data_IF_364338846708
#
_entry.id   IF_364338846708
#
_cell.length_a   1.000
_cell.length_b   1.000
_cell.length_c   1.000
_cell.angle_alpha   90.00
_cell.angle_beta   90.00
_cell.angle_gamma   90.00
#
_symmetry.space_group_name_H-M   'P 1'
#
loop_
_entity.id
_entity.type
_entity.pdbx_description
1 polymer ?
#
# COMPACT_ATOMS: atom_id res chain seq x y z
N UNK A 1 33.46 -12.04 -2.70
CA UNK A 1 32.88 -13.33 -3.29
C UNK A 1 31.70 -12.06 -4.65
N UNK A 2 32.06 -12.98 -5.73
CA UNK A 2 31.13 -12.12 -6.79
C UNK A 2 29.65 -11.88 -6.53
N UNK A 3 29.35 -10.87 -6.47
CA UNK A 3 27.73 -10.27 -6.52
C UNK A 3 27.36 -11.23 -7.60
N UNK A 4 26.79 -12.22 -7.59
CA UNK A 4 26.13 -13.18 -8.69
C UNK A 4 23.96 -12.15 -7.70
N UNK A 5 23.91 -11.79 -9.26
CA UNK A 5 22.55 -11.03 -8.45
C UNK A 5 21.64 -12.21 -7.99
N UNK A 6 21.61 -11.32 -6.89
CA UNK A 6 20.32 -12.35 -5.96
C UNK A 6 19.40 -12.42 -6.12
N UNK A 7 18.05 -13.08 -6.63
CA UNK A 7 17.46 -13.91 -7.13
C UNK A 7 16.58 -13.90 -6.44
N UNK A 8 14.94 -12.98 -6.19
CA UNK A 8 14.13 -13.87 -5.44
C UNK A 8 13.44 -14.85 -5.80
N UNK A 9 13.11 -15.93 -4.59
CA UNK A 9 12.54 -17.20 -5.10
C UNK A 9 11.13 -17.21 -5.73
N UNK A 10 10.63 -17.25 -6.04
CA UNK A 10 8.79 -17.70 -6.45
C UNK A 10 7.80 -17.82 -5.43
N UNK A 11 7.51 -16.70 -5.30
CA UNK A 11 6.31 -16.24 -3.78
C UNK A 11 7.34 -15.83 -2.75
N UNK A 12 8.76 -14.60 -3.21
CA UNK A 12 8.96 -14.60 -2.27
C UNK A 12 8.58 -13.61 -1.18
N UNK A 13 7.54 -12.53 -1.89
CA UNK A 13 7.12 -11.81 -1.12
C UNK A 13 5.66 -12.41 -1.04
N UNK A 14 5.19 -11.74 0.13
CA UNK A 14 3.62 -12.17 0.00
C UNK A 14 3.22 -10.69 0.93
N UNK A 15 1.18 -10.79 0.20
CA UNK A 15 0.46 -9.54 0.89
C UNK A 15 -0.50 -9.77 1.16
N UNK A 16 -1.36 -9.12 1.75
CA UNK A 16 -2.79 -8.97 1.80
C UNK A 16 -3.15 -7.82 2.01
N UNK A 17 -4.68 -7.41 0.86
CA UNK A 17 -5.08 -6.37 1.37
C UNK A 17 -6.29 -6.16 0.71
N UNK A 18 -7.37 -4.98 0.25
CA UNK A 18 -8.18 -4.89 -0.17
C UNK A 18 -8.40 -4.71 -1.65
N UNK A 19 -8.63 -5.54 -2.68
CA UNK A 19 -8.58 -5.79 -3.83
C UNK A 19 -9.65 -4.43 -4.29
N UNK A 20 -9.77 -3.33 -5.13
CA UNK A 20 -10.59 -2.25 -5.16
C UNK A 20 -10.37 -2.24 -6.47
N UNK A 21 -11.59 -1.35 -7.62
CA UNK A 21 -11.94 -0.81 -8.17
C UNK A 21 -11.67 0.40 -8.38
N UNK A 22 -11.14 1.37 -9.29
CA UNK A 22 -11.14 2.59 -8.98
C UNK A 22 -11.72 2.99 -10.00
N UNK A 23 -12.80 3.43 -9.52
CA UNK A 23 -13.70 4.63 -10.55
C UNK A 23 -13.11 6.39 -10.43
N UNK A 24 -12.59 6.46 -11.22
CA UNK A 24 -11.72 7.62 -11.11
C UNK A 24 -12.55 8.80 -12.24
N UNK A 25 -12.42 10.01 -11.50
CA UNK A 25 -13.45 10.84 -12.36
C UNK A 25 -12.71 11.98 -11.72
N UNK A 26 -12.35 13.42 -13.20
CA UNK A 26 -12.04 14.73 -12.62
C UNK A 26 -13.18 15.73 -12.37
N UNK A 27 -13.30 16.65 -11.22
CA UNK A 27 -14.68 16.86 -10.59
C UNK A 27 -14.32 18.25 -9.56
N UNK A 28 -15.34 19.02 -9.75
CA UNK A 28 -14.95 20.29 -8.66
C UNK A 28 -14.79 19.76 -7.46
N UNK A 29 -15.25 20.94 -7.01
CA UNK A 29 -15.00 21.28 -5.45
C UNK A 29 -16.24 21.02 -5.25
N UNK A 30 -17.53 21.31 -5.52
CA UNK A 30 -18.73 21.32 -5.23
C UNK A 30 -19.18 19.82 -5.07
N UNK A 31 -18.76 18.75 -5.42
CA UNK A 31 -18.41 17.46 -5.58
C UNK A 31 -18.57 17.02 -4.04
N UNK A 32 -17.06 17.39 -3.79
CA UNK A 32 -16.43 16.91 -2.94
C UNK A 32 -17.29 17.65 -1.43
N UNK A 33 -17.72 18.48 -1.31
CA UNK A 33 -18.39 19.55 -0.37
C UNK A 33 -19.56 18.80 -0.33
N UNK A 34 -20.01 18.70 -1.35
CA UNK A 34 -21.65 17.75 -1.15
C UNK A 34 -21.53 16.29 -0.59
N UNK A 35 -20.56 15.69 -0.75
CA UNK A 35 -19.96 14.54 0.16
C UNK A 35 -19.26 15.08 1.42
N UNK A 36 -18.96 15.55 1.63
CA UNK A 36 -18.16 16.08 3.16
C UNK A 36 -16.87 15.32 2.96
N UNK A 37 -16.34 15.57 1.30
CA UNK A 37 -14.65 15.00 1.58
C UNK A 37 -13.80 15.86 1.50
N UNK A 38 -12.55 15.69 1.84
CA UNK A 38 -11.31 16.50 1.68
C UNK A 38 -10.76 15.89 0.78
N UNK A 39 -9.55 17.10 -0.01
CA UNK A 39 -8.66 16.99 -0.72
C UNK A 39 -7.42 15.99 -0.06
N UNK A 40 -6.89 15.34 -0.48
CA UNK A 40 -5.63 14.81 0.14
C UNK A 40 -5.95 13.48 1.11
N UNK A 41 -7.47 13.07 1.22
CA UNK A 41 -8.00 11.96 1.90
C UNK A 41 -8.27 10.83 1.64
N UNK A 42 -8.08 10.29 2.59
CA UNK A 42 -8.50 9.06 2.27
C UNK A 42 -9.74 8.48 3.18
N UNK A 43 -10.59 8.41 3.00
CA UNK A 43 -11.76 7.34 4.22
C UNK A 43 -12.64 6.09 3.29
N UNK A 44 -13.55 5.49 4.26
CA UNK A 44 -14.42 4.55 4.23
C UNK A 44 -15.68 5.16 4.04
N UNK A 45 -16.44 4.62 2.92
CA UNK A 45 -17.69 5.78 2.59
C UNK A 45 -19.11 4.75 3.67
N UNK A 46 -19.11 5.79 4.08
CA UNK A 46 -20.86 5.32 4.71
C UNK A 46 -21.71 5.24 4.07
N UNK A 47 -22.67 4.94 4.21
CA UNK A 47 -24.18 5.03 3.88
C UNK A 47 -24.49 6.63 3.00
N UNK A 48 -24.00 7.49 3.36
CA UNK A 48 -24.61 8.81 2.74
C UNK A 48 -23.69 9.54 1.43
N UNK A 49 -22.33 8.52 1.39
CA UNK A 49 -21.51 8.57 0.26
C UNK A 49 -21.68 7.03 -0.79
N UNK A 50 -22.58 6.02 -0.48
CA UNK A 50 -23.29 5.11 -1.57
C UNK A 50 -23.51 5.89 -2.91
N UNK A 51 -24.74 6.82 -2.89
CA UNK A 51 -25.07 8.08 -4.08
C UNK A 51 -23.60 8.37 -4.86
N UNK A 52 -22.84 8.44 -4.31
CA UNK A 52 -21.32 9.12 -4.99
C UNK A 52 -21.32 7.89 -6.06
N UNK A 53 -21.15 6.90 -5.86
CA UNK A 53 -20.39 6.39 -7.00
C UNK A 53 -21.76 6.18 -7.98
N UNK A 54 -22.78 6.17 -7.98
CA UNK A 54 -23.65 6.32 -9.04
C UNK A 54 -23.98 7.70 -9.84
N UNK A 55 -23.64 8.52 -8.75
CA UNK A 55 -23.99 10.06 -9.60
C UNK A 55 -22.21 9.83 -10.46
N UNK A 56 -21.63 9.61 -10.04
CA UNK A 56 -20.04 9.55 -10.87
C UNK A 56 -19.98 8.76 -11.97
N UNK A 57 -20.72 7.31 -11.78
CA UNK A 57 -21.02 7.09 -13.16
C UNK A 57 -21.98 7.12 -14.51
N UNK A 58 -22.89 7.95 -13.82
CA UNK A 58 -24.25 8.38 -14.45
C UNK A 58 -23.53 9.80 -15.36
N UNK A 59 -22.81 10.89 -14.35
CA UNK A 59 -22.45 12.77 -14.60
C UNK A 59 -21.23 12.81 -14.84
N UNK A 60 -20.40 11.96 -14.94
CA UNK A 60 -18.68 12.15 -15.28
C UNK A 60 -18.34 11.70 -16.28
N UNK A 61 -17.20 11.30 -17.05
CA UNK A 61 -16.39 11.05 -17.60
C UNK A 61 -15.80 10.10 -16.77
N UNK A 62 -15.75 8.46 -16.46
CA UNK A 62 -14.92 7.88 -15.43
C UNK A 62 -14.07 6.54 -15.78
N UNK A 63 -13.14 6.82 -15.79
CA UNK A 63 -12.10 5.73 -16.03
C UNK A 63 -12.15 4.34 -14.82
N UNK A 64 -12.11 3.52 -15.35
CA UNK A 64 -12.04 2.03 -14.39
C UNK A 64 -10.63 1.79 -14.20
N UNK A 65 -10.03 1.83 -12.92
CA UNK A 65 -8.69 1.37 -12.79
C UNK A 65 -8.34 0.36 -12.02
N UNK A 66 -7.56 -1.03 -12.49
CA UNK A 66 -7.27 -1.93 -11.25
C UNK A 66 -6.67 -0.88 -9.55
N UNK A 67 -7.44 -0.86 -8.80
CA UNK A 67 -6.98 -0.17 -7.94
C UNK A 67 -6.64 -1.38 -6.54
N UNK A 68 -6.43 -0.54 -5.15
CA UNK A 68 -6.55 -1.28 -3.71
C UNK A 68 -4.86 -0.83 -3.60
N UNK A 69 -4.61 -0.12 -2.30
CA UNK A 69 -3.38 -0.29 -1.76
C UNK A 69 -1.99 -0.91 -2.35
N UNK A 70 -2.01 -2.02 -1.18
CA UNK A 70 -1.27 -2.64 -1.07
C UNK A 70 -1.12 -3.69 -2.45
N UNK A 71 -1.93 -3.97 -3.37
CA UNK A 71 -2.61 -4.54 -4.72
C UNK A 71 -1.55 -4.18 -5.75
N UNK A 72 -1.59 -2.31 -5.55
CA UNK A 72 -0.90 -1.52 -6.37
C UNK A 72 0.82 -1.74 -6.27
N UNK A 73 1.04 -1.64 -5.06
CA UNK A 73 2.33 -2.07 -4.22
C UNK A 73 2.77 -3.12 -5.16
N UNK A 74 2.45 -4.53 -5.27
CA UNK A 74 2.71 -5.70 -5.95
C UNK A 74 2.72 -5.75 -7.07
N UNK A 75 1.86 -4.93 -7.81
CA UNK A 75 2.08 -4.66 -9.02
C UNK A 75 3.37 -3.56 -9.86
N UNK A 76 3.93 -2.62 -8.73
CA UNK A 76 4.96 -2.17 -8.67
C UNK A 76 6.40 -2.80 -8.86
N UNK A 77 5.92 -3.66 -7.52
CA UNK A 77 7.00 -4.33 -7.04
C UNK A 77 7.52 -5.55 -8.27
N UNK A 78 6.24 -5.97 -9.14
CA UNK A 78 6.71 -6.96 -10.17
C UNK A 78 7.15 -6.42 -11.16
N UNK A 79 6.42 -5.42 -11.90
CA UNK A 79 6.96 -5.29 -12.93
C UNK A 79 8.66 -4.59 -12.84
N UNK A 80 9.20 -4.04 -11.93
CA UNK A 80 10.48 -3.51 -11.47
C UNK A 80 11.20 -4.58 -11.54
N UNK A 81 11.10 -6.00 -10.88
CA UNK A 81 11.56 -7.40 -10.88
C UNK A 81 11.91 -7.60 -11.90
N UNK A 82 10.64 -7.57 -12.61
CA UNK A 82 10.23 -8.16 -13.86
C UNK A 82 10.55 -9.60 -14.40
N UNK A 83 10.57 -10.44 -12.95
CA UNK A 83 10.20 -11.89 -13.31
C UNK A 83 9.03 -12.12 -12.76
N UNK A 84 7.76 -13.03 -13.50
CA UNK A 84 6.80 -13.19 -12.94
C UNK A 84 6.53 -14.11 -11.33
N UNK A 85 5.56 -14.54 -10.94
CA UNK A 85 4.97 -15.18 -9.63
C UNK A 85 6.40 -14.67 -8.11
N UNK A 86 7.02 -14.02 -8.28
CA UNK A 86 7.84 -13.29 -7.31
C UNK A 86 7.08 -12.74 -5.94
N UNK A 87 5.95 -12.37 -6.24
CA UNK A 87 4.82 -12.13 -5.54
C UNK A 87 3.80 -13.23 -4.90
N UNK A 88 3.17 -13.03 -3.74
CA UNK A 88 1.83 -13.92 -4.20
C UNK A 88 0.63 -12.65 -3.20
N UNK A 89 -0.63 -12.43 -3.64
CA UNK A 89 -1.03 -11.63 -3.29
C UNK A 89 -2.85 -12.09 -2.62
N UNK A 90 -3.26 -11.70 -1.73
CA UNK A 90 -4.71 -12.16 -0.77
C UNK A 90 -5.40 -10.98 -0.63
N UNK A 91 -6.28 -11.55 -1.03
CA UNK A 91 -7.49 -10.02 -0.98
C UNK A 91 -9.29 -11.07 -1.12
N UNK A 92 -10.17 -10.16 -1.24
CA UNK A 92 -11.41 -10.56 -1.35
C UNK A 92 -11.96 -9.88 -2.77
N UNK A 93 -12.53 -10.42 -3.36
CA UNK A 93 -13.26 -10.21 -5.22
C UNK A 93 -14.94 -11.04 -4.67
N UNK A 94 -15.69 -10.23 -5.55
CA UNK A 94 -17.05 -10.72 -5.65
C UNK A 94 -16.76 -12.14 -7.20
N UNK A 95 -17.61 -12.48 -7.33
CA UNK A 95 -17.84 -13.36 -8.55
C UNK A 95 -18.70 -12.77 -9.73
N UNK A 96 -17.86 -11.20 -9.59
CA UNK A 96 -18.11 -10.88 -11.08
C UNK A 96 -16.80 -9.94 -11.91
N UNK A 97 -17.26 -9.10 -12.68
CA UNK A 97 -16.48 -8.20 -13.95
C UNK A 97 -15.52 -7.68 -13.34
N UNK A 98 -15.57 -7.25 -11.59
CA UNK A 98 -14.84 -6.07 -11.46
C UNK A 98 -13.89 -7.12 -11.10
N UNK A 99 -14.14 -7.85 -10.22
CA UNK A 99 -13.20 -9.16 -9.75
C UNK A 99 -12.65 -9.46 -10.73
N UNK A 100 -12.71 -10.00 -11.79
CA UNK A 100 -12.13 -10.70 -13.41
C UNK A 100 -10.81 -9.47 -13.62
N UNK A 101 -11.49 -8.44 -13.68
CA UNK A 101 -10.46 -7.39 -14.21
C UNK A 101 -9.66 -6.76 -13.11
N UNK A 102 -9.75 -6.99 -11.89
CA UNK A 102 -8.66 -6.77 -10.99
C UNK A 102 -7.76 -8.14 -11.26
N UNK A 103 -8.47 -9.45 -10.95
CA UNK A 103 -7.11 -10.56 -10.72
C UNK A 103 -6.58 -10.78 -12.49
N UNK A 104 -7.14 -10.65 -13.16
CA UNK A 104 -6.54 -10.33 -14.90
C UNK A 104 -5.18 -9.25 -14.98
N UNK A 105 -5.70 -8.28 -14.18
CA UNK A 105 -4.21 -7.09 -14.08
C UNK A 105 -3.66 -7.52 -13.55
N UNK A 106 -3.52 -7.77 -12.18
CA UNK A 106 -2.65 -8.26 -11.18
C UNK A 106 -1.60 -9.45 -11.90
N UNK A 107 -2.35 -10.40 -12.65
CA UNK A 107 -1.16 -11.36 -13.30
C UNK A 107 -0.81 -11.12 -14.41
N UNK A 108 -1.39 -10.29 -15.16
CA UNK A 108 -0.75 -9.44 -16.22
C UNK A 108 0.83 -8.99 -15.64
N UNK A 109 0.99 -8.32 -14.60
CA UNK A 109 1.69 -7.83 -13.82
C UNK A 109 2.41 -8.90 -13.75
N UNK A 110 2.15 -10.31 -13.35
CA UNK A 110 3.36 -11.13 -12.68
C UNK A 110 2.68 -11.59 -11.31
N UNK A 111 1.75 -11.08 -10.61
CA UNK A 111 1.44 -11.30 -9.33
C UNK A 111 0.33 -12.74 -9.41
N UNK A 112 1.32 -13.41 -8.34
CA UNK A 112 0.39 -14.78 -7.98
C UNK A 112 -0.81 -14.15 -7.04
N UNK A 113 -2.20 -13.84 -7.83
CA UNK A 113 -3.37 -13.87 -6.83
C UNK A 113 -3.83 -14.69 -6.40
N UNK A 114 -4.18 -14.63 -4.95
CA UNK A 114 -4.95 -15.87 -4.40
C UNK A 114 -6.22 -15.01 -3.30
N UNK A 115 -6.97 -14.78 -4.61
CA UNK A 115 -8.23 -14.28 -3.89
C UNK A 115 -9.02 -15.10 -3.37
N UNK A 116 -10.02 -14.75 -2.55
CA UNK A 116 -10.86 -15.40 -1.69
C UNK A 116 -12.47 -14.93 -2.49
N UNK A 117 -12.83 -15.86 -3.11
CA UNK A 117 -14.39 -15.41 -4.04
C UNK A 117 -15.38 -14.84 -3.28
N UNK A 118 -16.17 -14.39 -3.02
CA UNK A 118 -17.67 -13.87 -2.59
C UNK A 118 -18.86 -14.35 -3.62
N UNK A 119 -19.83 -14.92 -3.97
CA UNK A 119 -21.04 -14.92 -4.81
C UNK A 119 -21.65 -14.07 -4.96
N UNK A 120 -22.09 -13.38 -3.11
CA UNK A 120 -22.85 -12.93 -3.19
C UNK A 120 -23.13 -11.61 -2.58
N UNK A 121 -21.53 -10.93 -2.81
CA UNK A 121 -21.10 -9.57 -2.57
C UNK A 121 -20.69 -8.99 -4.10
N UNK A 122 -20.88 -8.11 -4.32
CA UNK A 122 -20.20 -7.22 -5.40
C UNK A 122 -19.01 -6.74 -4.89
N UNK A 123 -17.24 -6.66 -5.88
CA UNK A 123 -16.44 -6.36 -5.85
C UNK A 123 -16.31 -4.80 -5.42
N UNK A 124 -15.38 -4.46 -3.90
CA UNK A 124 -15.16 -3.45 -3.59
C UNK A 124 -14.64 -2.26 -4.74
N UNK A 125 -14.99 -1.17 -4.72
CA UNK A 125 -15.07 0.01 -5.35
C UNK A 125 -14.18 1.21 -4.90
N UNK A 126 -13.38 2.36 -4.72
CA UNK A 126 -12.81 3.54 -5.07
C UNK A 126 -13.14 4.27 -5.59
N UNK A 127 -14.05 5.22 -4.90
CA UNK A 127 -14.25 6.39 -6.02
C UNK A 127 -13.17 7.62 -5.75
N UNK A 128 -12.24 7.55 -6.87
CA UNK A 128 -11.15 8.32 -6.90
C UNK A 128 -11.05 9.71 -7.66
N UNK A 129 -11.48 10.66 -6.62
CA UNK A 129 -12.21 12.18 -7.32
C UNK A 129 -10.66 12.72 -7.42
N UNK A 130 -10.07 13.49 -8.82
CA UNK A 130 -9.02 14.09 -8.34
C UNK A 130 -9.85 16.21 -8.72
N UNK A 131 -9.14 16.46 -7.86
CA UNK A 131 -9.64 18.21 -8.20
C UNK A 131 -8.32 18.75 -8.66
N UNK A 132 -8.25 19.34 -9.84
CA UNK A 132 -6.36 19.90 -10.01
C UNK A 132 -5.45 18.14 -10.22
N UNK A 133 -4.46 18.92 -8.60
CA UNK A 133 -3.40 17.95 -8.56
C UNK A 133 -3.85 17.18 -7.39
N UNK A 134 -4.59 17.43 -6.59
CA UNK A 134 -5.46 16.73 -5.29
C UNK A 134 -6.44 15.22 -5.63
N UNK A 135 -6.46 14.56 -4.82
CA UNK A 135 -6.92 13.05 -4.91
C UNK A 135 -8.10 13.24 -3.20
N UNK A 136 -9.44 13.20 -3.63
CA UNK A 136 -9.76 12.27 -2.54
C UNK A 136 -10.45 11.06 -2.89
N UNK A 137 -10.61 10.47 -1.69
CA UNK A 137 -10.37 8.35 -2.25
C UNK A 137 -11.79 8.16 -1.26
N UNK A 138 -12.86 7.77 -1.46
CA UNK A 138 -13.83 7.05 -0.97
C UNK A 138 -14.19 5.66 -1.34
N UNK A 139 -13.49 5.00 0.28
CA UNK A 139 -14.09 2.95 -0.81
C UNK A 139 -15.21 2.88 -0.06
N UNK A 140 -16.06 1.99 -0.97
CA UNK A 140 -16.85 1.03 -0.48
C UNK A 140 -16.35 -0.01 -0.66
N UNK A 141 -15.38 -1.39 0.55
CA UNK A 141 -15.07 -2.22 0.87
C UNK A 141 -15.53 -3.34 0.05
N UNK A 142 -17.33 -3.55 -0.17
CA UNK A 142 -17.83 -4.85 -0.52
C UNK A 142 -16.91 -5.82 -0.45
N UNK A 143 -16.92 -7.15 -0.77
CA UNK A 143 -16.76 -8.30 -0.80
C UNK A 143 -15.06 -8.03 -0.37
N UNK A 144 -14.06 -7.15 -0.10
CA UNK A 144 -12.88 -7.07 0.23
C UNK A 144 -13.31 -7.51 1.76
N UNK A 145 -14.55 -6.61 1.88
CA UNK A 145 -14.57 -6.67 3.71
C UNK A 145 -15.19 -8.09 3.94
N UNK A 146 -15.36 -8.96 3.33
CA UNK A 146 -15.73 -10.36 3.59
C UNK A 146 -14.27 -11.57 3.39
N UNK A 147 -13.01 -10.76 3.26
CA UNK A 147 -11.96 -12.04 3.23
C UNK A 147 -11.89 -12.34 5.05
N UNK A 148 -11.64 -13.78 5.32
CA UNK A 148 -11.59 -14.50 6.54
C UNK A 148 -9.96 -15.00 6.74
N UNK A 149 -9.66 -15.24 7.91
CA UNK A 149 -8.70 -15.94 8.50
C UNK A 149 -8.87 -17.40 7.68
N UNK A 150 -9.74 -17.81 8.00
CA UNK A 150 -10.19 -19.46 7.33
C UNK A 150 -9.35 -19.37 5.61
N UNK A 151 -9.61 -18.43 4.65
CA UNK A 151 -9.18 -18.62 4.05
C UNK A 151 -7.29 -18.48 3.78
N UNK A 152 -6.54 -17.98 4.65
CA UNK A 152 -4.86 -18.41 4.82
C UNK A 152 -4.78 -19.29 5.53
N UNK A 153 -5.86 -20.11 6.38
CA UNK A 153 -5.95 -21.11 7.27
C UNK A 153 -6.04 -22.63 6.05
N UNK A 154 -6.26 -22.42 4.88
CA UNK A 154 -6.30 -23.88 3.79
C UNK A 154 -4.83 -24.29 3.64
N UNK A 155 -4.67 -25.28 3.64
CA UNK A 155 -3.67 -26.12 3.63
C UNK A 155 -2.61 -25.85 2.83
N UNK A 156 -3.08 -24.94 1.64
CA UNK A 156 -2.57 -24.50 0.01
C UNK A 156 -2.10 -23.20 0.31
N UNK A 157 -2.19 -22.19 0.69
CA UNK A 157 -2.44 -21.09 1.65
C UNK A 157 -1.67 -20.66 2.30
N UNK A 158 -1.65 -21.92 3.89
CA UNK A 158 -0.01 -21.71 4.50
C UNK A 158 0.91 -22.14 4.13
N UNK A 159 0.68 -23.05 3.08
CA UNK A 159 2.39 -23.23 2.17
C UNK A 159 2.57 -22.55 1.57
N UNK A 160 1.56 -21.18 1.02
CA UNK A 160 2.20 -20.23 0.52
C UNK A 160 2.80 -19.20 1.43
N UNK A 161 2.42 -18.81 2.75
CA UNK A 161 2.85 -18.58 4.05
C UNK A 161 4.02 -18.27 4.16
N UNK A 162 4.17 -19.86 3.96
CA UNK A 162 5.50 -20.79 4.47
C UNK A 162 6.96 -20.55 4.14
N UNK A 163 6.16 -20.75 2.83
CA UNK A 163 7.34 -20.12 1.34
C UNK A 163 7.58 -18.93 1.41
N UNK A 164 6.97 -18.23 1.45
CA UNK A 164 7.37 -16.55 1.54
C UNK A 164 8.26 -16.23 2.45
N UNK A 165 9.25 -15.03 2.03
CA UNK A 165 10.59 -14.77 3.11
C UNK A 165 10.09 -13.35 3.37
N UNK A 166 9.26 -12.38 2.81
CA UNK A 166 8.94 -11.45 2.99
C UNK A 166 6.96 -10.99 3.23
N UNK A 167 6.83 -10.08 3.92
CA UNK A 167 5.32 -9.86 4.34
C UNK A 167 5.10 -8.07 3.83
N UNK A 168 4.48 -7.93 3.42
CA UNK A 168 3.88 -6.93 3.06
C UNK A 168 2.64 -6.59 3.93
N UNK A 169 1.98 -6.05 4.47
CA UNK A 169 0.46 -5.37 4.49
C UNK A 169 0.69 -4.28 4.27
N UNK A 170 -0.87 -3.48 3.93
CA UNK A 170 -1.35 -1.88 4.14
C UNK A 170 -2.13 -2.10 5.71
N UNK A 171 -2.05 -0.57 5.82
CA UNK A 171 -2.90 -0.43 7.21
C UNK A 171 -4.87 -0.20 6.73
N UNK A 172 -5.05 -0.35 5.72
CA UNK A 172 -6.48 -0.13 5.49
C UNK A 172 -6.99 -1.91 5.86
N UNK A 173 -5.79 -2.80 5.36
CA UNK A 173 -6.48 -3.79 6.06
C UNK A 173 -6.97 -4.29 7.37
N UNK A 174 -6.68 -3.60 8.40
CA UNK A 174 -7.11 -4.10 9.83
C UNK A 174 -8.50 -3.74 9.93
N UNK A 175 -8.99 -2.94 8.90
CA UNK A 175 -10.24 -2.69 9.05
C UNK A 175 -10.95 -3.83 8.80
N UNK A 176 -10.34 -4.87 7.81
CA UNK A 176 -11.05 -5.95 7.59
C UNK A 176 -10.58 -7.03 7.99
N UNK A 177 -9.00 -7.86 8.22
CA UNK A 177 -9.05 -8.84 8.84
C UNK A 177 -7.85 -8.81 10.02
N UNK A 178 -8.01 -7.95 10.93
CA UNK A 178 -6.72 -7.76 11.94
C UNK A 178 -6.02 -9.13 12.47
N UNK A 179 -7.04 -10.29 12.63
CA UNK A 179 -6.44 -11.74 13.03
C UNK A 179 -5.69 -12.12 12.12
N UNK A 180 -5.80 -11.80 10.44
CA UNK A 180 -5.00 -12.80 9.50
C UNK A 180 -3.93 -11.63 9.47
N UNK A 181 -3.89 -10.29 9.64
CA UNK A 181 -2.57 -9.82 9.76
C UNK A 181 -1.55 -10.48 10.79
N UNK A 182 -2.10 -10.28 11.75
CA UNK A 182 -1.23 -10.98 13.05
C UNK A 182 -1.36 -12.39 13.21
N UNK A 183 -1.66 -13.33 12.70
CA UNK A 183 -1.38 -14.84 12.01
C UNK A 183 -0.55 -14.52 10.89
N UNK A 184 -0.09 -13.77 10.06
CA UNK A 184 0.96 -13.36 9.58
C UNK A 184 2.09 -12.93 10.29
N UNK A 185 1.79 -11.67 10.94
CA UNK A 185 3.17 -10.67 11.40
C UNK A 185 3.71 -11.86 12.51
N UNK A 186 3.15 -12.95 13.15
CA UNK A 186 3.25 -14.06 14.22
C UNK A 186 4.31 -14.71 13.55
N UNK A 187 4.02 -15.12 12.25
CA UNK A 187 4.41 -16.13 11.59
C UNK A 187 5.90 -15.40 11.08
N UNK A 188 6.04 -14.63 10.96
CA UNK A 188 6.73 -13.86 9.98
C UNK A 188 8.37 -13.55 11.33
N UNK A 189 7.56 -12.98 12.43
CA UNK A 189 8.53 -12.79 13.58
C UNK A 189 9.06 -14.06 14.03
N UNK A 190 8.09 -15.23 14.34
CA UNK A 190 8.96 -17.04 14.83
C UNK A 190 10.03 -17.49 13.63
N UNK A 191 9.59 -17.38 12.72
CA UNK A 191 10.85 -17.60 11.62
C UNK A 191 11.78 -16.65 11.35
N UNK A 192 11.67 -15.85 11.90
CA UNK A 192 12.73 -14.68 11.68
C UNK A 192 12.78 -14.14 10.33
N UNK A 193 10.98 -13.85 9.87
CA UNK A 193 11.29 -13.43 8.30
C UNK A 193 11.05 -11.90 8.10
N UNK A 194 10.96 -11.14 7.38
CA UNK A 194 10.90 -9.53 7.21
C UNK A 194 9.22 -9.52 7.62
N UNK A 195 8.62 -8.47 8.19
CA UNK A 195 7.33 -8.12 8.40
C UNK A 195 7.35 -6.64 7.98
N UNK A 196 6.34 -5.69 6.71
CA UNK A 196 6.19 -4.70 6.34
C UNK A 196 4.95 -3.91 6.58
N UNK A 197 4.53 -3.18 7.07
CA UNK A 197 3.04 -2.32 7.88
C UNK A 197 3.77 -0.90 6.60
N UNK A 198 2.28 -0.85 6.11
CA UNK A 198 2.04 0.53 5.38
C UNK A 198 0.64 1.25 6.70
N UNK A 199 1.33 2.38 6.90
CA UNK A 199 0.15 2.63 7.93
C UNK A 199 -1.36 3.92 6.95
N UNK A 200 -1.23 3.73 5.77
CA UNK A 200 -2.05 3.60 4.85
C UNK A 200 -3.18 5.13 4.86
N UNK A 201 -3.35 5.40 5.96
CA UNK A 201 -4.36 7.04 5.82
C UNK A 201 -4.23 7.53 7.65
N UNK A 202 -4.50 8.69 7.65
CA UNK A 202 -4.60 9.17 9.16
C UNK A 202 -5.53 8.35 9.71
N UNK A 203 -6.62 7.77 9.30
CA UNK A 203 -7.84 7.25 10.16
C UNK A 203 -7.52 5.74 10.99
N UNK A 204 -6.41 5.15 10.10
CA UNK A 204 -5.80 3.69 10.33
C UNK A 204 -5.43 4.47 12.00
N UNK A 205 -4.45 4.80 12.31
CA UNK A 205 -3.99 4.96 13.95
C UNK A 205 -4.83 5.59 14.35
N UNK A 206 -6.07 6.27 14.08
CA UNK A 206 -6.56 7.40 14.97
C UNK A 206 -8.00 6.24 15.33
N UNK A 207 -8.59 5.60 14.58
CA UNK A 207 -9.88 4.99 14.91
C UNK A 207 -9.18 3.67 15.26
N UNK A 208 -8.50 3.26 14.47
CA UNK A 208 -8.03 1.68 14.82
C UNK A 208 -6.82 1.49 15.65
N UNK A 209 -6.55 2.28 16.72
CA UNK A 209 -5.06 2.03 17.85
C UNK A 209 -5.24 0.95 18.09
N UNK A 210 -5.80 0.76 18.97
CA UNK A 210 -5.68 -0.71 19.51
C UNK A 210 -5.61 -1.90 18.58
N UNK A 211 -5.85 -1.83 17.51
CA UNK A 211 -5.42 -3.04 16.64
C UNK A 211 -4.21 -3.09 16.16
N UNK A 212 -3.77 -1.60 15.58
CA UNK A 212 -2.06 -1.13 15.27
C UNK A 212 -1.43 -1.34 16.33
N UNK A 213 -1.44 -1.23 17.11
CA UNK A 213 -0.32 -1.15 18.76
C UNK A 213 -0.56 -2.58 19.21
N UNK A 214 -1.39 -3.40 18.56
CA UNK A 214 -0.96 -5.17 18.56
C UNK A 214 0.25 -5.38 17.54
N UNK A 215 -0.03 -4.95 16.51
CA UNK A 215 0.66 -5.50 15.12
C UNK A 215 2.20 -4.40 15.15
N UNK A 216 1.86 -3.40 15.57
CA UNK A 216 3.66 -2.25 15.17
C UNK A 216 5.00 -2.86 16.25
N UNK A 217 4.00 -4.04 17.01
CA UNK A 217 5.39 -4.86 18.03
C UNK A 217 6.26 -5.94 16.64
N UNK A 218 5.72 -5.65 15.44
CA UNK A 218 6.04 -7.03 14.91
C UNK A 218 6.40 -6.19 13.91
N UNK A 219 6.48 -5.17 13.20
CA UNK A 219 6.49 -4.31 11.97
C UNK A 219 8.27 -4.49 12.28
N UNK A 220 9.19 -4.90 10.97
CA UNK A 220 10.42 -4.24 10.31
C UNK A 220 10.27 -3.53 9.92
N UNK A 221 10.11 -3.30 8.63
CA UNK A 221 9.69 -2.18 7.79
C UNK A 221 8.49 -1.41 7.58
N UNK A 222 8.47 0.11 8.00
CA UNK A 222 7.21 0.76 8.39
C UNK A 222 6.97 1.90 7.53
N UNK A 223 5.96 1.76 6.61
CA UNK A 223 6.15 3.02 5.67
C UNK A 223 4.63 3.73 5.89
N UNK A 224 4.86 5.06 6.08
CA UNK A 224 4.34 5.86 5.91
C UNK A 224 4.30 7.35 5.18
N UNK A 225 3.20 8.29 4.85
CA UNK A 225 3.52 9.76 4.71
C UNK A 225 3.40 10.31 5.97
N UNK A 226 3.48 11.97 5.64
CA UNK A 226 3.93 13.23 6.98
C UNK A 226 1.97 13.17 7.91
N UNK A 227 0.90 13.18 6.77
CA UNK A 227 0.20 13.13 7.86
C UNK A 227 -0.22 12.00 8.62
N UNK A 228 0.18 10.74 8.22
CA UNK A 228 -0.14 9.28 8.85
C UNK A 228 0.61 9.28 10.02
N UNK A 229 2.27 9.84 10.09
CA UNK A 229 3.09 9.60 11.12
C UNK A 229 2.70 10.59 11.91
N UNK A 230 2.25 11.65 11.82
CA UNK A 230 1.33 12.77 12.21
C UNK A 230 0.14 12.42 13.22
N UNK A 231 -0.95 11.75 12.51
CA UNK A 231 -2.03 11.01 13.01
C UNK A 231 -1.47 9.67 13.99
N UNK A 232 -0.42 8.94 13.25
CA UNK A 232 0.24 8.47 14.54
C UNK A 232 0.49 8.83 15.85
N UNK A 233 1.63 9.86 15.67
CA UNK A 233 1.51 10.20 16.70
C UNK A 233 0.94 11.49 17.89
N UNK A 234 0.03 11.72 17.09
CA UNK A 234 -1.50 12.06 17.78
C UNK A 234 -1.54 10.72 18.41
N UNK A 235 -1.96 9.87 18.22
CA UNK A 235 -2.70 8.71 18.68
C UNK A 235 -2.04 7.96 19.38
N UNK A 236 -0.87 8.09 19.61
CA UNK A 236 0.08 7.94 21.01
C UNK A 236 0.24 9.08 22.06
N UNK A 237 -0.43 10.49 21.75
CA UNK A 237 -0.23 11.21 22.94
C UNK A 237 1.27 12.11 22.65
N UNK A 238 1.84 11.76 21.39
CA UNK A 238 3.43 12.17 21.34
C UNK A 238 3.16 14.04 21.19
N UNK A 239 4.07 14.48 22.58
CA UNK A 239 3.88 15.97 22.35
C UNK A 239 5.01 16.80 21.26
N UNK A 240 4.82 16.25 19.86
CA UNK A 240 5.60 16.78 18.96
C UNK A 240 5.03 16.93 17.85
N UNK A 241 5.37 18.30 17.04
CA UNK A 241 5.01 18.43 15.47
C UNK A 241 6.22 17.71 14.96
N UNK A 242 7.43 17.45 15.25
CA UNK A 242 8.55 17.51 14.77
C UNK A 242 8.70 15.96 13.63
N UNK A 243 8.49 15.74 12.60
CA UNK A 243 7.95 14.36 11.59
C UNK A 243 9.24 13.83 12.23
N UNK A 244 10.59 13.92 11.74
CA UNK A 244 11.89 13.25 12.14
C UNK A 244 12.17 12.58 13.89
N UNK A 245 11.61 13.51 14.53
CA UNK A 245 11.21 13.17 16.14
C UNK A 245 10.31 12.26 16.18
N UNK A 246 8.89 12.14 15.79
CA UNK A 246 8.04 11.05 15.61
C UNK A 246 8.51 10.01 14.77
N UNK A 247 9.62 9.71 13.84
CA UNK A 247 9.81 8.38 12.96
C UNK A 247 10.92 8.16 13.79
N UNK A 248 11.85 8.70 14.38
CA UNK A 248 12.36 8.44 15.16
C UNK A 248 12.01 7.36 16.94
N UNK A 249 11.15 8.42 17.41
CA UNK A 249 10.07 7.50 18.58
C UNK A 249 9.58 6.02 17.84
N UNK A 250 9.09 6.30 16.42
CA UNK A 250 8.38 4.62 15.69
C UNK A 250 9.36 3.95 15.86
N UNK A 251 10.76 4.24 14.99
CA UNK A 251 11.41 3.54 14.95
C UNK A 251 12.10 2.57 16.58
N UNK A 252 12.03 2.92 17.59
CA UNK A 252 12.46 2.54 19.08
C UNK A 252 11.31 2.26 19.51
N UNK A 253 9.77 2.06 19.10
CA UNK A 253 8.34 1.43 19.45
C UNK A 253 9.40 0.08 19.48
N UNK A 254 8.31 -0.56 20.88
CA UNK A 254 8.50 -1.97 21.13
C UNK A 254 8.58 -2.91 20.22
N UNK A 255 9.50 -4.21 20.68
CA UNK A 255 9.23 -5.01 18.86
C UNK A 255 9.23 -6.48 19.85
N UNK A 256 8.63 -7.48 18.98
CA UNK A 256 8.61 -9.00 18.98
C UNK A 256 10.01 -9.47 18.94
N UNK A 257 10.49 -9.26 18.02
CA UNK A 257 11.97 -9.98 17.24
C UNK A 257 12.95 -8.78 17.43
N UNK A 258 14.03 -9.00 18.51
CA UNK A 258 14.93 -7.83 18.79
C UNK A 258 16.01 -8.67 18.00
N UNK A 259 16.12 -9.30 16.81
CA UNK A 259 17.15 -9.38 16.03
C UNK A 259 17.30 -8.60 14.80
N UNK A 260 16.12 -7.69 14.76
CA UNK A 260 16.52 -6.62 13.69
C UNK A 260 15.70 -5.48 14.11
N UNK A 261 16.40 -4.26 13.85
CA UNK A 261 15.98 -2.96 14.07
C UNK A 261 14.58 -2.67 13.40
N UNK A 262 14.06 -1.60 13.83
CA UNK A 262 12.83 -0.97 12.97
C UNK A 262 13.50 -0.53 12.03
N UNK A 263 13.29 -0.19 10.68
CA UNK A 263 13.32 0.88 9.93
C UNK A 263 11.84 1.57 9.65
N UNK A 264 12.45 2.92 9.70
CA UNK A 264 10.76 3.80 9.51
C UNK A 264 11.06 4.57 8.13
N UNK A 265 10.17 5.16 7.14
CA UNK A 265 10.48 5.14 5.65
C UNK A 265 9.22 6.31 5.98
N UNK A 266 9.49 7.41 5.68
CA UNK A 266 8.29 9.04 5.81
C UNK A 266 8.59 9.32 4.45
N UNK A 267 7.33 9.51 3.81
CA UNK A 267 7.36 10.06 2.35
C UNK A 267 7.06 11.79 2.93
N UNK A 268 7.18 12.34 1.53
CA UNK A 268 6.34 13.68 1.89
C UNK A 268 6.24 14.38 0.71
N UNK A 269 5.39 13.91 0.17
CA UNK A 269 5.13 14.53 -1.40
C UNK A 269 6.77 14.80 -2.03
N UNK A 270 6.57 16.27 -2.20
CA UNK A 270 7.75 16.56 -2.89
C UNK A 270 9.59 17.35 -1.89
N UNK A 271 9.42 16.98 -0.84
CA UNK A 271 9.85 16.91 0.07
C UNK A 271 10.96 15.86 0.28
N UNK A 272 12.35 15.83 0.91
CA UNK A 272 12.70 14.79 1.16
C UNK A 272 11.93 13.68 1.91
N UNK A 273 12.25 12.13 1.49
CA UNK A 273 12.15 10.85 2.12
C UNK A 273 13.04 10.44 3.27
N UNK A 274 11.93 10.59 4.78
CA UNK A 274 12.95 10.55 5.59
C UNK A 274 13.06 9.10 5.80
N UNK A 275 14.27 8.47 6.15
CA UNK A 275 14.52 7.11 6.74
C UNK A 275 15.29 6.92 8.19
N UNK A 276 14.70 6.36 8.79
CA UNK A 276 15.44 5.74 10.05
C UNK A 276 15.73 4.71 10.51
N UNK A 277 16.67 4.02 10.16
CA UNK A 277 17.58 2.84 10.36
C UNK A 277 18.80 2.99 11.56
N UNK A 278 18.65 1.84 12.59
CA UNK A 278 19.46 1.90 13.11
C UNK A 278 19.66 3.45 14.10
N UNK A 279 18.80 3.47 14.56
CA UNK A 279 19.42 5.26 15.51
C UNK A 279 19.20 6.92 14.29
N UNK A 280 19.65 5.91 13.02
CA UNK A 280 20.28 6.58 11.84
C UNK A 280 19.18 7.30 11.39
N UNK A 281 19.30 9.05 10.68
CA UNK A 281 18.67 9.66 10.00
C UNK A 281 18.67 9.66 8.75
N UNK A 282 18.14 9.51 7.73
CA UNK A 282 19.00 10.05 6.42
C UNK A 282 17.77 10.74 5.80
N UNK A 283 18.12 11.52 4.93
CA UNK A 283 17.06 12.48 4.19
C UNK A 283 17.80 11.83 2.72
N UNK A 284 16.82 11.65 1.79
CA UNK A 284 16.66 11.32 0.30
C UNK A 284 15.99 12.77 -0.31
N UNK A 285 16.44 13.70 -1.50
CA UNK A 285 15.79 14.41 -2.33
C UNK A 285 15.09 13.77 -3.05
N UNK A 286 14.10 14.45 -3.27
CA UNK A 286 12.61 13.87 -4.31
C UNK A 286 13.19 14.98 -5.72
N UNK A 287 13.05 14.69 -6.85
CA UNK A 287 13.65 15.76 -7.87
C UNK A 287 12.28 16.15 -7.80
N UNK A 288 11.76 17.67 -8.10
CA UNK A 288 10.89 18.43 -8.57
C UNK A 288 10.53 18.04 -9.59
N UNK A 289 9.23 17.96 -10.08
CA UNK A 289 8.57 17.21 -11.30
C UNK A 289 7.97 18.98 -11.49
N UNK A 290 8.09 19.18 -13.01
CA UNK A 290 7.21 20.03 -13.30
C UNK A 290 5.85 19.97 -13.14
N UNK A 291 4.94 20.73 -12.58
CA UNK A 291 3.64 20.70 -12.35
C UNK A 291 2.33 20.07 -13.67
N UNK A 292 2.69 20.18 -14.93
CA UNK A 292 2.45 20.35 -16.14
C UNK A 292 2.70 18.88 -16.20
N UNK A 293 3.62 18.15 -15.65
CA UNK A 293 4.06 16.50 -15.52
C UNK A 293 3.39 15.47 -14.91
N UNK A 294 2.79 16.37 -13.67
CA UNK A 294 1.81 15.46 -12.87
C UNK A 294 0.50 15.54 -13.45
N UNK A 295 0.18 14.12 -13.58
CA UNK A 295 -1.42 14.15 -14.05
C UNK A 295 -2.10 13.35 -12.94
N UNK A 296 -2.12 12.93 -11.73
CA UNK A 296 -2.62 12.32 -11.08
C UNK A 296 -1.52 11.61 -9.87
N UNK A 297 -1.91 11.98 -8.48
CA UNK A 297 -1.13 11.82 -7.22
C UNK A 297 -1.32 10.56 -6.97
N UNK A 298 -2.69 9.85 -7.36
CA UNK A 298 -2.92 8.29 -6.98
C UNK A 298 -1.67 7.59 -6.93
N UNK A 299 -1.90 6.65 -6.11
CA UNK A 299 -1.07 5.29 -6.06
C UNK A 299 0.71 5.67 -5.80
N UNK A 300 1.02 7.02 -5.98
CA UNK A 300 2.18 7.42 -5.65
C UNK A 300 2.82 6.96 -4.12
N UNK A 301 2.28 6.55 -3.03
CA UNK A 301 2.60 6.10 -2.33
C UNK A 301 3.10 4.61 -2.40
N UNK A 302 2.08 3.73 -3.03
CA UNK A 302 1.97 2.57 -3.20
C UNK A 302 3.25 2.03 -4.44
N UNK A 303 3.09 2.96 -5.11
CA UNK A 303 4.61 3.06 -6.18
C UNK A 303 5.63 3.18 -5.66
N UNK A 304 6.16 4.30 -4.28
CA UNK A 304 6.95 4.21 -4.03
C UNK A 304 7.53 3.13 -3.16
N UNK A 305 6.49 2.64 -2.62
CA UNK A 305 6.49 1.19 -1.39
C UNK A 305 7.23 -0.20 -2.27
N UNK A 306 6.01 -0.16 -3.79
CA UNK A 306 6.56 -1.14 -4.30
C UNK A 306 8.24 -0.78 -5.18
N UNK A 307 8.62 0.04 -5.61
CA UNK A 307 9.56 0.23 -5.95
C UNK A 307 11.19 0.40 -4.91
N UNK A 308 10.52 0.95 -3.96
CA UNK A 308 11.93 0.35 -2.60
C UNK A 308 11.89 -1.12 -2.41
N UNK A 309 10.70 -1.82 -2.21
CA UNK A 309 10.72 -3.62 -1.92
C UNK A 309 11.41 -3.99 -3.27
N UNK A 310 11.40 -3.67 -4.62
CA UNK A 310 11.67 -4.49 -5.63
C UNK A 310 13.35 -4.44 -5.16
N UNK A 311 14.04 -3.13 -5.01
CA UNK A 311 15.42 -3.38 -4.82
C UNK A 311 15.77 -3.89 -3.08
N UNK A 312 15.00 -3.39 -1.96
CA UNK A 312 15.71 -3.56 -1.02
C UNK A 312 15.48 -5.29 -0.42
N UNK A 313 14.53 -5.82 -1.04
CA UNK A 313 14.26 -7.07 -1.09
C UNK A 313 15.52 -8.26 -1.61
N UNK A 314 16.03 -7.27 -2.34
CA UNK A 314 17.02 -7.90 -3.25
C UNK A 314 18.58 -7.84 -2.99
N UNK A 315 18.33 -6.59 -2.00
CA UNK A 315 19.93 -6.41 -0.74
C UNK A 315 20.39 -4.99 -1.43
N UNK A 316 19.74 -4.22 -2.24
CA UNK A 316 20.51 -3.31 -2.41
C UNK A 316 20.56 -2.05 -1.17
N UNK A 317 21.28 -1.16 -1.31
CA UNK A 317 21.44 -0.21 -0.19
C UNK A 317 20.15 0.41 -0.08
N UNK A 318 19.65 0.95 1.09
CA UNK A 318 18.39 1.63 1.65
C UNK A 318 18.52 3.10 0.26
N UNK A 319 19.21 3.49 0.13
CA UNK A 319 19.72 4.65 -0.40
C UNK A 319 19.08 4.45 -2.40
N UNK A 320 19.88 2.80 -2.80
CA UNK A 320 19.08 2.63 -4.11
C UNK A 320 17.53 2.53 -4.04
N UNK A 321 17.29 2.03 -2.61
CA UNK A 321 15.69 1.35 -2.76
C UNK A 321 14.98 3.02 -2.78
N UNK A 322 15.28 3.83 -1.85
CA UNK A 322 14.63 4.84 -2.10
C UNK A 322 14.68 5.60 -3.44
N UNK A 323 16.04 5.57 -4.13
CA UNK A 323 16.16 6.27 -5.40
C UNK A 323 15.48 5.67 -6.27
N UNK A 324 14.94 4.23 -6.39
CA UNK A 324 13.73 2.99 -6.91
C UNK A 324 12.64 3.50 -6.39
N UNK A 325 11.91 3.78 -5.54
CA UNK A 325 10.58 3.79 -4.60
C UNK A 325 10.59 5.60 -5.24
N UNK A 326 11.47 6.33 -5.53
CA UNK A 326 11.09 8.03 -6.16
C UNK A 326 10.80 8.00 -7.20
N UNK A 327 12.09 6.98 -8.22
CA UNK A 327 11.61 7.00 -9.73
C UNK A 327 10.02 6.31 -10.13
N UNK A 328 9.73 4.96 -9.49
CA UNK A 328 8.46 4.47 -9.24
C UNK A 328 7.25 5.48 -9.22
N UNK A 329 7.49 6.26 -7.88
CA UNK A 329 6.60 6.90 -8.19
C UNK A 329 6.05 8.37 -9.09
N UNK A 330 7.51 8.65 -9.50
CA UNK A 330 7.65 9.60 -10.54
C UNK A 330 7.11 9.13 -12.11
N UNK A 331 6.86 7.98 -12.06
CA UNK A 331 6.58 7.68 -13.39
C UNK A 331 4.66 7.06 -13.37
N UNK A 332 4.35 6.92 -11.82
CA UNK A 332 3.17 6.58 -11.86
C UNK A 332 2.15 7.85 -11.46
N UNK A 333 3.06 9.04 -11.34
CA UNK A 333 2.28 10.46 -11.12
C UNK A 333 1.99 10.98 -12.60
N UNK A 334 2.82 10.54 -13.48
CA UNK A 334 2.46 11.00 -14.61
C UNK A 334 1.90 10.18 -15.52
N UNK A 335 0.27 9.65 -14.99
CA UNK A 335 -0.39 8.70 -15.25
C UNK A 335 -1.46 8.85 -14.73
N UNK A 336 -2.97 8.57 -15.69
CA UNK A 336 -4.11 8.43 -14.79
C UNK A 336 -4.37 7.14 -13.66
N UNK A 337 -4.18 7.18 -12.39
CA UNK A 337 -4.20 6.13 -11.59
C UNK A 337 -2.85 5.35 -11.91
N UNK A 338 -2.55 4.16 -10.69
CA UNK A 338 -1.38 3.25 -10.77
C UNK A 338 -1.24 2.58 -11.67
N UNK A 339 -0.76 2.97 -12.80
CA UNK A 339 -0.40 2.70 -14.39
C UNK A 339 1.22 3.04 -14.58
N UNK A 340 2.00 1.99 -15.01
CA UNK A 340 3.17 2.26 -15.16
C UNK A 340 3.46 1.47 -16.61
N UNK A 341 5.10 1.85 -16.99
CA UNK A 341 5.23 1.78 -18.85
C UNK A 341 5.86 0.45 -18.82
N UNK A 342 5.18 -0.67 -19.69
CA UNK A 342 5.64 -1.56 -19.40
C UNK A 342 7.31 -1.74 -20.26
N UNK A 343 8.22 -0.78 -20.58
CA UNK A 343 8.91 -1.17 -21.61
C UNK A 343 10.00 -0.30 -20.94
N UNK A 344 9.99 0.20 -19.80
CA UNK A 344 10.95 1.35 -19.15
C UNK A 344 11.32 0.05 -17.75
N UNK A 345 12.78 0.27 -17.97
CA UNK A 345 13.96 -0.79 -16.68
C UNK A 345 14.11 0.48 -15.33
N UNK A 346 14.16 0.14 -14.50
CA UNK A 346 15.14 0.97 -13.63
C UNK A 346 16.23 0.62 -13.98
N UNK A 347 17.37 1.23 -14.11
CA UNK A 347 18.85 1.05 -14.20
C UNK A 347 19.24 2.23 -12.58
N UNK A 348 20.09 0.91 -12.19
CA UNK A 348 20.57 1.16 -10.91
C UNK A 348 21.43 1.74 -10.81
#
# INVERSE_FOLDING_TARGET
>A
MSSGDFELPEGALLGMGNPLLDIQATVGLDLLEKYGLKQNDAILGEEKHLPLFEELTKNYKVNYVPGGANQNVFRVFQWIVGKPNRSVFFGAVGDDEYGKILANKARESGVNVQYQINKDVKTGTCAALVYEHHRSLCADLAAANTFTLSHLLTPENQQLIKNAQYYVVSGFFITVCPEGILHVAEHAAKENKLYCQNLSAPFVPLCFKEKLDQIIPYVDLLFCNESEIEAYAQSQGWETKDIKEQARKLAKADKVNQKRSRIVVVTQGHDPVIVVENDNLSEYPVPVLPKEKIVDTTGAGDAFCGGFLALYLQGKSIEASVNCGIWAAAHVIANDGCVFPEHIKYEA
#
